data_IF_554244083763
#
_entry.id   IF_554244083763
#
_cell.length_a   1.000
_cell.length_b   1.000
_cell.length_c   1.000
_cell.angle_alpha   90.00
_cell.angle_beta   90.00
_cell.angle_gamma   90.00
#
_symmetry.space_group_name_H-M   'P 1'
#
loop_
_entity.id
_entity.type
_entity.pdbx_description
1 polymer ?
#
# COMPACT_ATOMS: atom_id res chain seq x y z
N UNK A 1 47.65 26.67 10.47
CA UNK A 1 47.06 27.63 12.04
C UNK A 1 47.25 28.71 11.87
N UNK A 2 47.53 29.51 10.73
CA UNK A 2 47.52 30.69 10.86
C UNK A 2 46.46 31.39 10.38
N UNK A 3 45.80 30.50 9.27
CA UNK A 3 44.28 30.55 8.52
C UNK A 3 43.11 30.84 9.01
N UNK A 4 43.11 29.99 10.29
CA UNK A 4 41.83 29.66 11.38
C UNK A 4 41.76 31.30 12.54
N UNK A 5 43.34 31.66 12.91
CA UNK A 5 43.56 33.36 13.66
C UNK A 5 43.19 33.71 12.12
N UNK A 6 43.45 34.37 11.82
CA UNK A 6 42.74 34.89 10.40
C UNK A 6 41.75 35.60 10.27
N UNK A 7 40.65 34.31 10.42
CA UNK A 7 39.41 34.03 10.36
C UNK A 7 39.06 34.64 11.59
N UNK A 8 39.36 33.98 12.73
CA UNK A 8 38.60 34.52 14.06
C UNK A 8 39.13 36.40 14.01
N UNK A 9 40.41 36.77 13.66
CA UNK A 9 40.52 38.19 13.86
C UNK A 9 39.39 39.09 12.76
N UNK A 10 39.45 38.33 11.78
CA UNK A 10 38.20 38.61 10.89
C UNK A 10 36.75 38.92 11.17
N UNK A 11 36.19 38.39 11.63
CA UNK A 11 34.62 37.54 12.38
C UNK A 11 35.24 38.96 13.84
N UNK A 12 35.90 39.03 14.78
CA UNK A 12 35.98 39.47 15.65
C UNK A 12 35.84 41.36 14.62
N UNK A 13 36.47 41.60 13.52
CA UNK A 13 36.41 42.69 13.15
C UNK A 13 35.25 43.06 13.09
N UNK A 14 34.64 42.32 12.08
CA UNK A 14 33.14 42.38 11.69
C UNK A 14 31.97 41.66 12.38
N UNK A 15 31.78 41.64 13.48
CA UNK A 15 31.09 40.79 14.56
C UNK A 15 29.41 41.07 13.44
N UNK A 16 29.26 42.50 13.62
CA UNK A 16 27.93 42.73 13.25
C UNK A 16 27.32 41.70 11.48
N UNK A 17 28.23 41.50 10.92
CA UNK A 17 28.25 41.06 10.04
C UNK A 17 27.95 39.35 9.98
N UNK A 18 29.12 38.86 10.66
CA UNK A 18 29.03 37.41 11.16
C UNK A 18 27.99 37.03 11.72
N UNK A 19 27.27 38.07 12.51
CA UNK A 19 26.45 37.42 13.36
C UNK A 19 25.23 37.20 12.27
N UNK A 20 24.74 38.47 11.21
CA UNK A 20 23.92 37.93 10.63
C UNK A 20 24.23 36.54 9.19
N UNK A 21 25.36 36.30 9.57
CA UNK A 21 25.55 35.28 8.70
C UNK A 21 25.32 33.99 9.47
N UNK A 22 25.87 34.11 10.40
CA UNK A 22 25.51 32.53 11.37
C UNK A 22 23.62 32.85 11.69
N UNK A 23 23.08 33.94 11.65
CA UNK A 23 21.83 33.98 12.25
C UNK A 23 20.93 33.05 10.93
N UNK A 24 21.32 33.65 10.07
CA UNK A 24 20.99 33.06 8.00
C UNK A 24 21.15 31.39 8.07
N UNK A 25 22.25 30.81 8.31
CA UNK A 25 23.01 29.57 8.62
C UNK A 25 21.95 28.84 9.88
N UNK A 26 21.66 29.31 10.90
CA UNK A 26 20.94 28.98 12.19
C UNK A 26 19.28 28.76 11.33
N UNK A 27 18.42 29.84 10.58
CA UNK A 27 17.15 29.93 10.05
C UNK A 27 17.30 28.65 9.29
N UNK A 28 17.91 28.59 8.51
CA UNK A 28 17.97 27.56 6.80
C UNK A 28 18.26 25.93 7.93
N UNK A 29 19.54 25.52 9.08
CA UNK A 29 18.90 24.89 9.57
C UNK A 29 17.94 24.25 10.18
N UNK A 30 17.22 25.40 10.81
CA UNK A 30 16.06 24.96 11.47
C UNK A 30 14.87 24.69 10.05
N UNK A 31 14.89 25.19 9.48
CA UNK A 31 13.82 25.29 8.44
C UNK A 31 13.82 23.41 7.78
N UNK A 32 15.28 23.49 7.80
CA UNK A 32 15.41 22.01 7.34
C UNK A 32 14.69 20.66 8.15
N UNK A 33 15.23 20.99 9.52
CA UNK A 33 14.73 19.92 10.86
C UNK A 33 13.53 19.88 10.92
N UNK A 34 12.96 21.22 10.70
CA UNK A 34 10.97 21.10 10.51
C UNK A 34 10.66 20.10 9.57
N UNK A 35 11.37 20.69 8.45
CA UNK A 35 10.61 19.36 7.60
C UNK A 35 11.26 17.91 7.22
N UNK A 36 12.03 17.26 8.27
CA UNK A 36 12.50 16.02 8.29
C UNK A 36 11.95 15.94 9.42
N UNK A 37 11.53 16.35 10.39
CA UNK A 37 10.49 16.29 11.61
C UNK A 37 9.30 15.75 11.24
N UNK A 38 8.81 16.36 10.54
CA UNK A 38 6.86 16.63 9.90
C UNK A 38 7.08 15.40 8.59
N UNK A 39 8.31 14.95 7.81
CA UNK A 39 8.08 13.77 6.92
C UNK A 39 8.38 12.96 8.01
N UNK A 40 9.64 12.72 8.79
CA UNK A 40 9.05 11.58 9.48
C UNK A 40 7.92 11.11 10.71
N UNK A 41 7.72 12.04 11.21
CA UNK A 41 6.65 11.98 11.70
C UNK A 41 5.14 11.41 11.13
N UNK A 42 4.96 11.39 9.60
CA UNK A 42 3.97 11.34 8.68
C UNK A 42 4.12 9.49 8.09
N UNK A 43 5.62 8.75 8.59
CA UNK A 43 5.51 7.78 8.27
C UNK A 43 5.05 6.53 9.14
N UNK A 44 4.59 6.76 10.21
CA UNK A 44 4.24 5.75 10.80
C UNK A 44 2.40 5.63 10.66
N UNK A 45 2.00 6.65 9.78
CA UNK A 45 -0.08 6.59 9.78
C UNK A 45 -0.29 6.54 8.24
N UNK A 46 1.61 5.72 7.52
CA UNK A 46 1.05 4.81 5.77
C UNK A 46 0.70 3.84 5.71
N UNK A 47 -0.87 3.94 5.50
CA UNK A 47 -1.59 2.89 4.95
C UNK A 47 -0.62 2.47 3.67
N UNK A 48 -0.57 1.09 3.18
CA UNK A 48 -0.11 0.17 1.94
C UNK A 48 -0.46 -1.19 2.25
N UNK A 49 -1.06 -0.92 1.15
CA UNK A 49 -1.71 -2.54 0.82
C UNK A 49 -0.96 -3.29 -0.13
N UNK A 50 0.27 -4.01 -0.15
CA UNK A 50 0.56 -4.79 -1.67
C UNK A 50 -0.70 -6.34 -2.21
N UNK A 51 -1.99 -5.98 -3.00
CA UNK A 51 -2.30 -7.23 -3.54
C UNK A 51 -1.40 -7.82 -4.36
N UNK A 52 -1.46 -9.26 -4.41
CA UNK A 52 -0.90 -10.46 -5.09
C UNK A 52 -2.06 -11.07 -5.73
N UNK A 53 -1.34 -11.73 -6.80
CA UNK A 53 -2.82 -12.62 -7.47
C UNK A 53 -1.71 -13.94 -8.05
N UNK A 54 -2.40 -15.52 -7.88
CA UNK A 54 -1.70 -16.01 -8.48
C UNK A 54 -2.65 -17.45 -8.58
N UNK A 55 -2.60 -18.72 -9.31
CA UNK A 55 -3.19 -19.79 -9.95
C UNK A 55 -2.34 -20.86 -8.84
N UNK A 56 -3.15 -21.72 -8.06
CA UNK A 56 -2.90 -22.66 -7.02
C UNK A 56 -3.58 -23.99 -7.92
N UNK A 57 -2.48 -25.17 -7.88
CA UNK A 57 -2.79 -26.21 -7.60
C UNK A 57 -3.00 -27.37 -6.57
N UNK A 58 -4.16 -28.16 -5.99
CA UNK A 58 -4.77 -28.67 -4.89
C UNK A 58 -4.92 -29.95 -5.49
N UNK A 59 -4.97 -30.97 -4.60
CA UNK A 59 -5.73 -32.25 -4.70
C UNK A 59 -7.25 -32.16 -4.75
N UNK A 60 -7.89 -30.94 -4.44
CA UNK A 60 -9.17 -30.57 -4.21
C UNK A 60 -9.35 -29.83 -5.47
N UNK A 61 -8.43 -29.65 -6.79
CA UNK A 61 -8.93 -28.70 -7.34
C UNK A 61 -7.87 -27.45 -7.93
N UNK A 62 -7.71 -26.90 -9.37
CA UNK A 62 -7.46 -25.68 -9.47
C UNK A 62 -7.86 -24.43 -8.90
N UNK A 63 -7.30 -23.35 -8.77
CA UNK A 63 -7.95 -22.21 -8.49
C UNK A 63 -7.03 -20.87 -8.60
N UNK A 64 -7.68 -19.98 -7.53
CA UNK A 64 -7.30 -18.79 -7.86
C UNK A 64 -7.21 -18.10 -6.48
N UNK A 65 -5.80 -17.76 -6.14
CA UNK A 65 -5.62 -16.29 -4.62
C UNK A 65 -5.04 -14.95 -5.17
N UNK A 66 -5.62 -14.74 -3.86
CA UNK A 66 -5.59 -13.00 -3.98
C UNK A 66 -4.77 -13.15 -2.43
N UNK A 67 -3.89 -12.49 -2.30
CA UNK A 67 -3.39 -12.24 -1.15
C UNK A 67 -2.79 -10.91 -1.06
N UNK A 68 -2.76 -10.53 0.27
CA UNK A 68 -2.54 -9.14 0.86
C UNK A 68 -1.66 -9.23 1.43
N UNK A 69 -0.70 -7.87 1.28
CA UNK A 69 0.48 -7.84 2.42
C UNK A 69 0.39 -6.36 2.81
N UNK A 70 0.39 -6.23 4.27
CA UNK A 70 1.18 -4.66 4.56
C UNK A 70 2.09 -4.44 4.22
N UNK A 71 2.45 -3.15 3.80
CA UNK A 71 3.73 -2.78 3.13
C UNK A 71 3.69 -1.61 4.05
N UNK A 72 2.79 -0.93 4.42
CA UNK A 72 3.08 0.18 5.42
C UNK A 72 3.29 0.10 6.62
N UNK A 73 3.49 1.17 7.18
CA UNK A 73 3.51 0.98 8.84
C UNK A 73 2.62 1.32 9.53
N UNK A 74 1.42 1.44 9.23
CA UNK A 74 0.34 1.42 10.05
C UNK A 74 -0.25 0.18 9.85
N UNK A 75 -0.75 -0.40 10.74
CA UNK A 75 -1.81 -1.76 11.06
C UNK A 75 -2.85 -1.24 10.40
N UNK A 76 -3.52 -2.05 9.63
CA UNK A 76 -4.60 -2.51 8.61
C UNK A 76 -5.88 -3.79 8.78
N UNK A 77 -6.94 -2.95 8.98
CA UNK A 77 -7.97 -4.10 9.24
C UNK A 77 -8.82 -4.35 7.61
N UNK A 78 -8.66 -5.56 7.52
CA UNK A 78 -9.08 -5.38 6.07
C UNK A 78 -10.66 -5.87 5.96
N UNK A 79 -11.40 -5.84 5.33
CA UNK A 79 -13.04 -6.00 5.34
C UNK A 79 -13.31 -6.94 4.54
N UNK A 80 -12.58 -6.73 3.33
CA UNK A 80 -12.47 -7.90 1.93
C UNK A 80 -11.56 -8.19 1.35
N UNK A 81 -11.38 -9.62 0.82
CA UNK A 81 -10.61 -9.86 -0.29
C UNK A 81 -11.14 -10.99 -1.49
N UNK A 82 -11.13 -10.62 -2.72
CA UNK A 82 -11.90 -10.84 -3.59
C UNK A 82 -11.27 -10.59 -4.91
N UNK A 83 -12.48 -10.44 -5.88
CA UNK A 83 -12.59 -10.63 -7.05
C UNK A 83 -13.27 -9.13 -7.52
N UNK A 84 -12.83 -7.68 -8.32
CA UNK A 84 -14.10 -7.29 -8.59
C UNK A 84 -13.82 -6.67 -10.36
N UNK A 85 -15.47 -7.17 -10.24
CA UNK A 85 -15.71 -7.15 -11.71
C UNK A 85 -16.90 -5.78 -12.03
N UNK A 86 -16.30 -4.67 -12.52
CA UNK A 86 -17.19 -4.00 -12.67
C UNK A 86 -17.60 -3.22 -11.45
N UNK A 87 -18.92 -3.27 -11.13
CA UNK A 87 -19.43 -2.91 -9.75
C UNK A 87 -19.33 -4.19 -8.66
N UNK A 88 -19.44 -5.53 -9.56
CA UNK A 88 -19.58 -6.47 -8.27
C UNK A 88 -18.16 -6.82 -7.87
N UNK A 89 -18.06 -7.59 -6.52
CA UNK A 89 -17.44 -8.03 -5.68
C UNK A 89 -17.55 -9.47 -5.44
N UNK A 90 -16.44 -10.39 -6.04
CA UNK A 90 -17.02 -11.68 -6.04
C UNK A 90 -15.98 -11.57 -4.79
N UNK A 91 -16.38 -12.88 -3.45
CA UNK A 91 -15.65 -12.77 -2.31
C UNK A 91 -16.40 -14.32 -1.84
N UNK A 92 -15.46 -15.37 -1.54
CA UNK A 92 -15.56 -16.51 -0.69
C UNK A 92 -16.54 -16.11 0.52
N UNK A 93 -17.63 -16.98 0.37
CA UNK A 93 -18.69 -17.37 1.45
C UNK A 93 -18.05 -17.38 2.62
N UNK A 94 -17.39 -18.44 2.70
CA UNK A 94 -16.57 -18.48 4.24
C UNK A 94 -15.63 -17.35 4.64
N UNK A 95 -15.16 -16.31 3.45
CA UNK A 95 -14.97 -15.19 4.43
C UNK A 95 -15.71 -14.12 5.03
N UNK A 96 -16.72 -14.38 4.69
CA UNK A 96 -17.81 -13.42 4.93
C UNK A 96 -18.53 -13.67 6.57
N UNK A 97 -18.13 -14.52 7.38
CA UNK A 97 -17.71 -14.77 8.86
C UNK A 97 -16.85 -15.05 9.23
N UNK A 98 -15.49 -14.40 8.97
CA UNK A 98 -14.24 -14.56 9.35
C UNK A 98 -14.44 -13.12 9.91
N UNK A 99 -14.02 -13.02 11.72
CA UNK A 99 -13.36 -12.09 12.10
C UNK A 99 -12.69 -11.10 11.06
N UNK A 100 -12.91 -9.72 11.46
CA UNK A 100 -12.19 -8.62 10.50
C UNK A 100 -10.17 -8.98 10.66
N UNK A 101 -10.02 -9.24 9.50
CA UNK A 101 -8.54 -9.77 9.60
C UNK A 101 -7.41 -8.38 9.82
N UNK A 102 -6.69 -8.74 10.92
CA UNK A 102 -5.71 -7.42 11.16
C UNK A 102 -4.58 -7.54 10.78
N UNK A 103 -3.63 -6.84 10.31
CA UNK A 103 -2.69 -6.83 9.23
C UNK A 103 -1.76 -5.79 9.42
N UNK A 104 -0.41 -6.61 10.52
CA UNK A 104 0.44 -5.70 11.15
C UNK A 104 1.55 -5.43 9.89
N UNK A 105 2.49 -4.82 9.86
CA UNK A 105 3.35 -4.34 9.33
C UNK A 105 4.65 -5.55 8.67
N UNK A 106 4.21 -6.46 7.42
CA UNK A 106 4.61 -7.75 6.99
C UNK A 106 4.13 -8.90 7.04
N UNK A 107 2.89 -8.35 7.64
CA UNK A 107 1.68 -9.70 7.92
C UNK A 107 0.99 -9.31 6.51
N UNK A 108 0.57 -10.70 6.16
CA UNK A 108 0.34 -11.15 4.69
C UNK A 108 -1.12 -12.38 5.19
N UNK A 109 -2.31 -12.11 4.50
CA UNK A 109 -3.08 -13.20 4.54
C UNK A 109 -3.32 -13.44 2.91
N UNK A 110 -4.23 -14.47 2.69
CA UNK A 110 -4.48 -15.07 1.71
C UNK A 110 -5.94 -15.64 1.44
N UNK A 111 -6.42 -15.74 0.36
CA UNK A 111 -7.92 -16.33 0.41
C UNK A 111 -7.95 -16.96 -1.05
N UNK A 112 -8.37 -18.02 -1.21
CA UNK A 112 -8.36 -19.05 -2.10
C UNK A 112 -9.72 -19.25 -2.98
N UNK A 113 -10.04 -19.39 -4.31
CA UNK A 113 -11.02 -19.51 -4.68
C UNK A 113 -10.81 -20.60 -5.87
N UNK A 114 -12.03 -21.41 -5.78
CA UNK A 114 -11.98 -22.31 -6.55
C UNK A 114 -12.46 -22.44 -8.27
N UNK A 115 -11.70 -22.54 -9.26
CA UNK A 115 -11.83 -22.31 -10.35
C UNK A 115 -13.52 -22.52 -11.28
N UNK A 116 -13.90 -23.55 -10.91
CA UNK A 116 -15.83 -23.95 -10.64
C UNK A 116 -16.62 -23.08 -10.74
N UNK A 117 -16.54 -22.69 -9.17
CA UNK A 117 -17.66 -21.67 -8.21
C UNK A 117 -17.18 -20.46 -8.66
N UNK A 118 -16.13 -20.14 -9.56
CA UNK A 118 -16.08 -18.34 -10.05
C UNK A 118 -16.54 -18.51 -11.52
N UNK A 119 -16.16 -19.53 -12.18
CA UNK A 119 -16.55 -19.65 -13.49
C UNK A 119 -18.29 -19.59 -13.42
N UNK A 120 -19.19 -19.95 -12.50
CA UNK A 120 -20.33 -19.96 -12.10
C UNK A 120 -21.16 -18.91 -11.71
N UNK A 121 -20.40 -18.03 -10.67
CA UNK A 121 -20.50 -16.99 -10.33
C UNK A 121 -20.24 -15.83 -11.65
N UNK A 122 -19.35 -15.52 -12.57
CA UNK A 122 -19.11 -15.04 -13.79
C UNK A 122 -20.33 -15.55 -15.03
N UNK A 123 -20.85 -16.81 -14.67
CA UNK A 123 -22.01 -16.82 -15.76
C UNK A 123 -23.42 -16.11 -15.36
N UNK A 124 -23.53 -16.45 -14.56
CA UNK A 124 -24.70 -15.78 -13.71
C UNK A 124 -25.06 -14.43 -13.46
N UNK A 125 -23.49 -14.29 -13.93
CA UNK A 125 -23.44 -12.10 -13.58
C UNK A 125 -23.33 -11.87 -15.29
N UNK A 126 -24.62 -11.73 -16.35
CA UNK A 126 -24.48 -10.81 -17.34
C UNK A 126 -23.96 -9.69 -17.65
N UNK A 127 -22.29 -10.11 -17.79
CA UNK A 127 -21.64 -9.47 -17.94
C UNK A 127 -20.81 -9.90 -19.35
N UNK A 128 -20.18 -8.51 -20.08
CA UNK A 128 -18.95 -8.54 -21.10
C UNK A 128 -17.81 -9.89 -21.14
N UNK A 129 -17.38 -10.73 -21.99
CA UNK A 129 -16.77 -11.50 -22.04
C UNK A 129 -15.40 -10.89 -21.72
N UNK A 130 -15.21 -9.41 -22.26
CA UNK A 130 -14.19 -8.40 -22.47
C UNK A 130 -14.07 -7.83 -20.98
N UNK A 131 -15.00 -7.51 -20.34
CA UNK A 131 -14.91 -7.34 -18.68
C UNK A 131 -13.90 -7.51 -18.30
N UNK A 132 -13.00 -6.60 -17.54
CA UNK A 132 -11.86 -6.86 -16.79
C UNK A 132 -12.11 -7.44 -15.59
N UNK A 133 -10.94 -8.21 -14.84
CA UNK A 133 -11.12 -8.60 -13.38
C UNK A 133 -9.92 -8.24 -12.72
N UNK A 134 -10.50 -7.86 -11.97
CA UNK A 134 -9.06 -7.08 -10.37
C UNK A 134 -9.22 -8.16 -8.93
N UNK A 135 -8.18 -8.36 -8.85
CA UNK A 135 -7.97 -9.37 -7.66
C UNK A 135 -8.03 -7.24 -6.38
N UNK A 136 -9.26 -8.11 -5.45
CA UNK A 136 -9.67 -6.90 -4.86
C UNK A 136 -9.63 -6.88 -3.24
N UNK A 137 -8.76 -5.58 -2.60
CA UNK A 137 -8.70 -6.15 -1.25
C UNK A 137 -9.44 -4.67 -1.13
N UNK A 138 -10.49 -4.39 0.24
CA UNK A 138 -10.63 -3.30 1.04
C UNK A 138 -10.42 -3.17 2.32
N UNK A 139 -10.31 -2.26 2.94
CA UNK A 139 -9.85 -2.00 4.55
C UNK A 139 -11.30 -1.14 4.73
N UNK A 140 -11.30 -1.32 6.24
CA UNK A 140 -12.72 -1.02 7.12
C UNK A 140 -12.49 0.47 6.91
N UNK A 141 -11.82 1.08 6.33
CA UNK A 141 -12.04 2.93 6.46
C UNK A 141 -12.11 2.85 5.15
N UNK A 142 -12.72 1.78 4.48
CA UNK A 142 -13.27 2.10 2.73
C UNK A 142 -12.34 1.91 1.34
N UNK A 143 -11.05 2.03 1.91
CA UNK A 143 -10.00 2.30 0.98
C UNK A 143 -9.67 0.81 0.37
N UNK A 144 -9.99 0.91 -1.56
CA UNK A 144 -9.82 0.04 -2.26
C UNK A 144 -8.38 -0.30 -2.71
N UNK A 145 -8.37 -1.49 -2.71
CA UNK A 145 -6.41 -2.00 -3.60
C UNK A 145 -6.79 -2.52 -4.43
N UNK A 146 -6.48 -2.66 -5.56
CA UNK A 146 -6.88 -3.32 -6.86
C UNK A 146 -5.64 -3.92 -7.79
N UNK A 147 -5.23 -4.63 -7.94
CA UNK A 147 -4.21 -5.25 -8.95
C UNK A 147 -5.21 -5.38 -10.27
N UNK A 148 -4.78 -5.97 -11.53
CA UNK A 148 -5.54 -6.14 -12.98
C UNK A 148 -5.22 -7.79 -12.38
N UNK A 149 -5.94 -8.61 -13.13
CA UNK A 149 -5.91 -10.36 -12.96
C UNK A 149 -6.04 -10.33 -14.69
N UNK A 150 -6.68 -10.40 -15.26
CA UNK A 150 -7.35 -11.01 -16.30
C UNK A 150 -8.69 -10.50 -16.84
N UNK A 151 -9.38 -11.05 -17.95
CA UNK A 151 -10.83 -11.14 -18.95
C UNK A 151 -11.39 -12.08 -18.38
N UNK A 152 -12.83 -11.90 -18.42
CA UNK A 152 -13.81 -12.83 -18.28
C UNK A 152 -13.95 -14.24 -19.11
N UNK A 153 -13.44 -13.81 -20.59
CA UNK A 153 -13.39 -14.71 -21.74
C UNK A 153 -11.81 -15.47 -21.51
N UNK A 154 -10.64 -14.75 -20.58
CA UNK A 154 -9.85 -15.59 -20.08
C UNK A 154 -10.04 -16.87 -19.33
N UNK A 155 -10.33 -16.66 -18.60
CA UNK A 155 -11.37 -17.32 -16.82
C UNK A 155 -11.47 -18.73 -17.67
N UNK A 156 -13.10 -17.90 -18.41
CA UNK A 156 -14.16 -18.93 -19.08
C UNK A 156 -13.25 -20.31 -19.70
N UNK A 157 -12.20 -19.91 -20.10
CA UNK A 157 -11.55 -20.69 -21.18
C UNK A 157 -10.61 -21.39 -20.28
N UNK A 158 -10.29 -21.33 -19.55
CA UNK A 158 -9.51 -22.05 -18.45
C UNK A 158 -10.09 -23.13 -17.77
#
# INVERSE_FOLDING_TARGET
>A
MDNIIEIIEWCNNNTGFATIVLSILTLIVSIIAIFVSLSTARLPYKKRILVERGTFISSDGIGFHVTATNVGNRQVKISSIGFKINSYVYINKFTLHESQIVLSQGETTSQYYEIQDFKRALAEMKVSNYTKVYAYVKDTEGTEYKKYFTTISKVMKQ
#
